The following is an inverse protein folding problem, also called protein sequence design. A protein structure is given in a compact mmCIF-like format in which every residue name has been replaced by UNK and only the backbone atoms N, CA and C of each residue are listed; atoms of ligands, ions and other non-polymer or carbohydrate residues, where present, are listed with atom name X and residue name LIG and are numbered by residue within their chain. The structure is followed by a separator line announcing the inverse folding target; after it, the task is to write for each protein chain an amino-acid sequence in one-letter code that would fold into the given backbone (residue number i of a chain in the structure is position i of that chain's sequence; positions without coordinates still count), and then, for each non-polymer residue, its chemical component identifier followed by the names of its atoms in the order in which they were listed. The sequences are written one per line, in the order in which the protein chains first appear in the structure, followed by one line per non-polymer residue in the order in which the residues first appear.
data_IF_614241930002
#
_entry.id   IF_614241930002
#
_cell.length_a   1.000
_cell.length_b   1.000
_cell.length_c   1.000
_cell.angle_alpha   90.00
_cell.angle_beta   90.00
_cell.angle_gamma   90.00
#
_symmetry.space_group_name_H-M   'P 1'
#
loop_
_entity.id
_entity.type
_entity.pdbx_description
1 polymer ?
#
# COMPACT_ATOMS: atom_id res chain seq x y z
N UNK A 1 -28.37 -19.71 -21.59
CA UNK A 1 -27.65 -20.35 -20.63
C UNK A 1 -27.54 -20.57 -19.20
N UNK A 2 -27.27 -21.24 -18.57
CA UNK A 2 -26.76 -21.61 -17.52
C UNK A 2 -25.56 -20.66 -16.84
N UNK A 3 -25.81 -19.33 -16.14
CA UNK A 3 -24.75 -18.24 -15.95
C UNK A 3 -23.57 -19.22 -14.88
N UNK A 4 -23.98 -20.26 -14.37
CA UNK A 4 -23.14 -20.97 -12.84
C UNK A 4 -22.43 -21.74 -13.98
N UNK A 5 -21.11 -21.99 -13.52
CA UNK A 5 -20.49 -23.01 -13.94
C UNK A 5 -21.15 -24.37 -13.72
N UNK A 6 -20.57 -25.62 -15.07
CA UNK A 6 -21.24 -26.43 -14.03
C UNK A 6 -20.58 -27.61 -12.98
N UNK A 7 -20.98 -28.19 -12.45
CA UNK A 7 -20.30 -28.65 -11.11
C UNK A 7 -20.12 -30.80 -11.65
N UNK A 8 -20.66 -30.91 -12.53
CA UNK A 8 -20.97 -32.41 -13.20
C UNK A 8 -19.65 -32.41 -14.35
N UNK A 9 -20.09 -31.44 -15.51
CA UNK A 9 -19.61 -31.83 -16.64
C UNK A 9 -18.20 -30.26 -16.98
N UNK A 10 -17.50 -30.96 -17.75
CA UNK A 10 -16.54 -30.01 -18.71
C UNK A 10 -16.95 -28.34 -18.90
N UNK A 11 -17.08 -27.94 -18.33
CA UNK A 11 -17.89 -26.69 -18.97
C UNK A 11 -17.02 -25.63 -19.49
N UNK A 12 -17.25 -26.03 -21.38
CA UNK A 12 -16.31 -25.51 -22.22
C UNK A 12 -16.68 -23.87 -22.65
N UNK A 13 -17.47 -23.73 -22.39
CA UNK A 13 -18.01 -22.03 -22.38
C UNK A 13 -17.94 -21.35 -21.59
N UNK A 14 -17.36 -21.93 -20.18
CA UNK A 14 -16.57 -21.29 -18.70
C UNK A 14 -14.93 -20.97 -19.61
N UNK A 15 -15.00 -21.76 -19.91
CA UNK A 15 -13.00 -22.19 -20.97
C UNK A 15 -13.27 -21.15 -21.91
N UNK A 16 -13.76 -21.30 -22.95
CA UNK A 16 -13.77 -19.95 -23.97
C UNK A 16 -14.03 -18.95 -23.58
N UNK A 17 -14.67 -18.78 -22.15
CA UNK A 17 -15.04 -17.09 -21.79
C UNK A 17 -13.34 -16.94 -21.36
N UNK A 18 -13.13 -17.48 -20.50
CA UNK A 18 -11.52 -17.38 -19.80
C UNK A 18 -10.74 -17.33 -21.07
N UNK A 19 -10.52 -18.29 -21.53
CA UNK A 19 -9.51 -17.99 -22.73
C UNK A 19 -9.33 -16.88 -23.82
N UNK A 20 -10.85 -16.17 -23.93
CA UNK A 20 -10.78 -14.94 -24.69
C UNK A 20 -10.00 -14.03 -23.88
N UNK A 21 -11.23 -13.99 -22.73
CA UNK A 21 -10.65 -12.90 -21.35
C UNK A 21 -9.54 -12.53 -21.54
N UNK A 22 -8.43 -13.81 -21.20
CA UNK A 22 -6.90 -13.72 -20.68
C UNK A 22 -5.92 -13.28 -22.06
N UNK A 23 -6.27 -13.88 -23.14
CA UNK A 23 -5.83 -13.26 -24.65
C UNK A 23 -6.25 -11.34 -24.50
N UNK A 24 -7.59 -11.08 -24.31
CA UNK A 24 -7.63 -9.35 -24.41
C UNK A 24 -6.35 -8.71 -23.35
N UNK A 25 -6.39 -9.35 -22.55
CA UNK A 25 -5.59 -8.93 -21.35
C UNK A 25 -4.00 -8.79 -21.89
N UNK A 26 -3.74 -9.95 -22.01
CA UNK A 26 -2.23 -10.53 -22.40
C UNK A 26 -1.94 -8.71 -23.71
N UNK A 27 -3.28 -8.84 -25.04
CA UNK A 27 -2.85 -8.09 -26.10
C UNK A 27 -2.62 -6.66 -25.26
N UNK A 28 -3.61 -6.33 -24.46
CA UNK A 28 -3.58 -5.34 -23.78
C UNK A 28 -2.19 -4.49 -23.07
N UNK A 29 -1.36 -5.38 -22.41
CA UNK A 29 -0.55 -5.38 -22.10
C UNK A 29 0.72 -5.36 -22.92
N UNK A 30 0.82 -6.03 -24.28
CA UNK A 30 1.98 -5.66 -25.18
C UNK A 30 1.74 -4.53 -25.70
N UNK A 31 0.38 -3.92 -25.72
CA UNK A 31 0.45 -2.40 -26.28
C UNK A 31 0.47 -1.32 -25.34
N UNK A 32 1.14 -1.56 -24.20
CA UNK A 32 0.95 -0.10 -23.26
C UNK A 32 2.26 0.18 -23.79
N UNK A 33 3.12 -0.06 -24.30
CA UNK A 33 3.93 0.74 -24.61
C UNK A 33 4.46 1.45 -25.45
N UNK A 34 3.25 1.46 -26.53
CA UNK A 34 3.14 1.95 -27.37
C UNK A 34 2.03 3.15 -27.53
N UNK A 35 0.67 2.68 -26.29
CA UNK A 35 -0.55 3.59 -26.29
C UNK A 35 -0.03 5.35 -25.36
N UNK A 36 0.76 4.81 -24.31
CA UNK A 36 1.24 5.66 -22.81
C UNK A 36 0.50 5.65 -21.79
N UNK A 37 0.72 5.97 -20.62
CA UNK A 37 0.42 5.83 -19.21
C UNK A 37 -1.54 5.88 -19.19
N UNK A 38 -1.88 6.78 -19.81
CA UNK A 38 -3.20 7.27 -19.56
C UNK A 38 -4.32 7.12 -21.33
N UNK A 39 -5.10 6.95 -21.00
CA UNK A 39 -5.93 6.96 -22.36
C UNK A 39 -6.42 8.65 -22.58
N UNK A 40 -6.76 8.83 -24.00
CA UNK A 40 -6.76 10.23 -24.25
C UNK A 40 -8.24 9.84 -24.35
N UNK A 41 -9.23 9.53 -24.47
CA UNK A 41 -10.70 9.56 -23.72
C UNK A 41 -11.09 7.69 -23.63
N UNK A 42 -12.41 7.68 -23.08
CA UNK A 42 -12.83 6.37 -22.47
C UNK A 42 -14.03 6.58 -22.56
N UNK A 43 -14.82 5.49 -23.11
CA UNK A 43 -16.43 5.70 -23.60
C UNK A 43 -16.81 4.18 -22.45
N UNK A 44 -17.64 4.40 -21.68
CA UNK A 44 -18.29 3.09 -20.77
C UNK A 44 -19.05 2.44 -21.13
N UNK A 45 -19.10 1.35 -21.48
CA UNK A 45 -20.37 0.19 -21.79
C UNK A 45 -21.68 0.74 -20.91
N UNK A 46 -22.76 0.24 -21.48
CA UNK A 46 -24.19 -0.06 -20.70
C UNK A 46 -24.00 -0.63 -19.41
N UNK A 47 -23.99 0.58 -18.31
CA UNK A 47 -24.43 0.04 -17.19
C UNK A 47 -25.05 -0.60 -15.95
N UNK A 48 -26.29 -0.38 -16.95
CA UNK A 48 -27.56 -1.05 -16.69
C UNK A 48 -27.58 -2.38 -16.96
N UNK A 49 -28.23 -3.75 -16.47
CA UNK A 49 -28.44 -4.66 -17.04
C UNK A 49 -29.55 -4.72 -17.74
N UNK A 50 -30.08 -5.22 -18.75
CA UNK A 50 -30.54 -5.59 -20.35
C UNK A 50 -31.82 -6.42 -19.49
N UNK A 51 -33.57 -6.11 -20.28
CA UNK A 51 -34.04 -7.32 -19.61
C UNK A 51 -33.68 -8.43 -20.14
N UNK A 52 -32.83 -8.77 -20.98
CA UNK A 52 -32.36 -9.83 -21.70
C UNK A 52 -30.61 -10.22 -21.10
N UNK A 53 -30.48 -10.87 -20.76
CA UNK A 53 -28.70 -10.80 -20.73
C UNK A 53 -28.29 -11.02 -22.02
N UNK A 54 -26.46 -10.04 -22.36
CA UNK A 54 -26.29 -10.26 -23.65
C UNK A 54 -25.31 -11.85 -23.72
N UNK A 55 -24.37 -11.74 -24.36
CA UNK A 55 -23.86 -12.79 -25.35
C UNK A 55 -22.54 -12.77 -24.75
N UNK A 56 -21.84 -13.45 -24.96
CA UNK A 56 -20.35 -13.80 -24.70
C UNK A 56 -19.84 -12.62 -25.00
N UNK A 57 -19.79 -12.74 -26.60
CA UNK A 57 -19.12 -11.50 -27.57
C UNK A 57 -19.60 -10.26 -26.99
N UNK A 58 -20.18 -10.01 -26.36
CA UNK A 58 -20.90 -8.71 -25.76
C UNK A 58 -19.94 -8.44 -24.61
N UNK A 59 -19.95 -9.07 -23.58
CA UNK A 59 -19.60 -9.13 -22.27
C UNK A 59 -17.95 -8.59 -22.88
N UNK A 60 -17.22 -9.50 -23.57
CA UNK A 60 -16.09 -9.62 -24.15
C UNK A 60 -15.70 -8.13 -24.72
N UNK A 61 -16.34 -7.43 -25.59
CA UNK A 61 -15.83 -6.16 -26.36
C UNK A 61 -16.52 -5.02 -25.43
N UNK A 62 -17.23 -5.38 -24.18
CA UNK A 62 -17.47 -4.13 -22.71
C UNK A 62 -16.36 -3.94 -21.90
N UNK A 63 -15.64 -5.83 -22.19
CA UNK A 63 -14.93 -5.47 -20.93
C UNK A 63 -13.51 -4.84 -21.45
N UNK A 64 -13.22 -4.58 -23.13
CA UNK A 64 -12.08 -4.42 -23.82
C UNK A 64 -12.26 -3.19 -23.54
N UNK A 65 -13.91 -2.19 -24.10
CA UNK A 65 -13.74 -0.66 -23.58
C UNK A 65 -13.27 -0.25 -22.85
N UNK A 66 -13.65 -0.80 -21.29
CA UNK A 66 -12.84 -0.77 -20.07
C UNK A 66 -11.50 -0.71 -20.08
N UNK A 67 -10.96 -1.95 -20.35
CA UNK A 67 -9.41 -1.76 -20.26
C UNK A 67 -8.54 -0.88 -21.29
N UNK A 68 -9.39 -0.65 -22.53
CA UNK A 68 -8.93 0.93 -23.36
C UNK A 68 -9.01 2.17 -22.47
N UNK A 69 -10.30 2.39 -21.35
CA UNK A 69 -10.25 3.24 -21.29
C UNK A 69 -9.35 3.63 -19.81
N UNK A 70 -8.60 2.29 -19.18
CA UNK A 70 -8.50 2.51 -18.30
C UNK A 70 -6.15 3.07 -18.06
N UNK A 71 -6.26 3.08 -16.85
CA UNK A 71 -4.36 3.81 -16.57
C UNK A 71 -3.59 2.77 -16.76
N UNK A 72 -2.64 2.72 -17.38
CA UNK A 72 -1.73 1.60 -17.95
C UNK A 72 -0.42 1.53 -16.98
N UNK A 73 -0.46 0.27 -16.02
CA UNK A 73 0.64 0.29 -14.72
C UNK A 73 1.82 -0.01 -15.45
N UNK A 74 1.79 -0.69 -16.67
CA UNK A 74 2.87 -1.26 -17.20
C UNK A 74 3.73 -0.77 -18.30
N UNK A 75 2.70 0.51 -18.29
CA UNK A 75 3.57 1.58 -19.18
C UNK A 75 4.76 2.08 -18.50
N UNK A 76 6.28 2.33 -19.64
CA UNK A 76 7.37 3.24 -18.35
C UNK A 76 7.00 3.92 -17.92
N UNK A 77 6.62 5.00 -18.09
CA UNK A 77 6.45 6.10 -17.98
C UNK A 77 5.50 6.83 -17.17
N UNK A 78 4.71 5.25 -16.21
CA UNK A 78 3.82 5.09 -15.33
C UNK A 78 4.31 5.33 -14.11
N UNK A 79 4.71 6.66 -13.60
CA UNK A 79 5.88 7.06 -12.38
C UNK A 79 4.97 7.77 -12.00
N UNK A 80 3.63 8.00 -11.91
CA UNK A 80 2.63 9.55 -10.92
C UNK A 80 2.49 8.68 -9.13
N UNK A 81 2.24 6.95 -9.48
CA UNK A 81 1.59 6.44 -7.64
C UNK A 81 2.30 5.30 -7.42
N UNK A 82 1.84 4.77 -6.46
CA UNK A 82 2.72 3.60 -5.92
C UNK A 82 1.64 2.16 -6.50
N UNK A 83 1.84 2.63 -7.91
CA UNK A 83 0.89 1.21 -8.44
C UNK A 83 1.86 0.78 -9.30
N UNK A 84 2.81 -0.37 -9.05
CA UNK A 84 3.43 -0.70 -10.46
C UNK A 84 2.48 -1.96 -11.04
N UNK A 85 3.36 -2.46 -12.22
CA UNK A 85 2.97 -3.70 -12.80
C UNK A 85 2.18 -4.71 -12.37
N UNK A 86 1.06 -5.32 -12.53
CA UNK A 86 1.20 -6.67 -11.71
C UNK A 86 1.98 -7.66 -11.56
N UNK A 87 2.46 -8.90 -11.02
CA UNK A 87 3.03 -9.72 -11.41
C UNK A 87 2.02 -11.07 -12.38
N UNK A 88 3.00 -11.59 -13.14
CA UNK A 88 1.77 -12.48 -13.72
C UNK A 88 1.19 -13.49 -12.81
N UNK A 89 2.52 -14.57 -12.06
CA UNK A 89 1.68 -15.37 -11.30
C UNK A 89 0.21 -14.63 -10.56
N UNK A 90 0.53 -13.73 -10.00
CA UNK A 90 -0.42 -12.97 -9.07
C UNK A 90 -1.90 -12.67 -9.82
N UNK A 91 -1.68 -12.43 -11.42
CA UNK A 91 -3.01 -12.47 -12.24
C UNK A 91 -3.46 -13.61 -12.10
N UNK A 92 -3.01 -15.03 -12.07
CA UNK A 92 -3.33 -16.24 -12.42
C UNK A 92 -4.11 -16.33 -11.33
N UNK A 93 -3.54 -15.96 -9.48
CA UNK A 93 -3.77 -16.34 -8.23
C UNK A 93 -5.24 -15.61 -8.33
N UNK A 94 -5.35 -14.59 -8.66
CA UNK A 94 -6.73 -13.34 -8.84
C UNK A 94 -7.54 -14.36 -9.08
N UNK A 95 -7.25 -14.82 -10.68
CA UNK A 95 -8.65 -15.64 -10.95
C UNK A 95 -8.63 -16.69 -10.22
N UNK A 96 -7.48 -17.91 -9.85
CA UNK A 96 -8.14 -18.94 -8.99
C UNK A 96 -8.98 -18.31 -7.99
N UNK A 97 -8.62 -17.38 -6.91
CA UNK A 97 -9.43 -16.84 -5.92
C UNK A 97 -10.58 -16.41 -6.17
N UNK A 98 -10.81 -16.02 -7.23
CA UNK A 98 -12.70 -15.89 -7.93
C UNK A 98 -13.46 -16.87 -8.00
N UNK A 99 -12.39 -17.75 -8.97
CA UNK A 99 -13.16 -18.94 -9.15
C UNK A 99 -13.55 -19.79 -7.98
N UNK A 100 -12.50 -19.59 -7.05
CA UNK A 100 -12.86 -20.87 -5.87
C UNK A 100 -14.35 -19.99 -5.23
N UNK A 101 -14.11 -18.94 -5.30
CA UNK A 101 -15.16 -17.97 -4.36
C UNK A 101 -14.98 -18.53 -2.88
N UNK A 102 -13.96 -18.54 -2.16
CA UNK A 102 -13.95 -18.88 -0.75
C UNK A 102 -13.89 -17.91 0.55
N UNK A 103 -14.15 -17.85 1.34
CA UNK A 103 -14.82 -16.91 2.58
C UNK A 103 -13.88 -17.31 3.38
N UNK A 104 -12.38 -16.30 3.55
CA UNK A 104 -11.88 -16.55 5.02
C UNK A 104 -12.45 -15.85 6.05
N UNK A 105 -14.04 -15.47 6.09
CA UNK A 105 -14.65 -15.83 7.66
C UNK A 105 -14.43 -16.93 8.52
N UNK A 106 -14.70 -17.99 7.91
CA UNK A 106 -14.48 -18.86 8.62
C UNK A 106 -13.00 -20.39 7.73
N UNK A 107 -12.84 -20.55 8.59
CA UNK A 107 -11.70 -22.09 8.29
C UNK A 107 -12.63 -23.22 7.63
N UNK A 108 -13.58 -23.58 7.72
CA UNK A 108 -14.72 -24.43 7.45
C UNK A 108 -15.16 -23.84 5.74
N UNK A 109 -15.39 -22.60 5.44
CA UNK A 109 -15.37 -21.59 4.36
C UNK A 109 -14.15 -22.08 3.50
N UNK A 110 -13.39 -21.64 4.09
CA UNK A 110 -11.87 -21.79 3.83
C UNK A 110 -10.29 -22.51 4.34
N UNK A 111 -10.88 -23.48 4.02
CA UNK A 111 -9.66 -24.67 5.13
C UNK A 111 -8.56 -24.22 4.53
N UNK A 112 -7.94 -24.53 3.40
CA UNK A 112 -6.44 -24.31 2.86
C UNK A 112 -6.35 -22.39 2.92
N UNK A 113 -6.67 -21.93 2.22
CA UNK A 113 -6.53 -20.71 2.36
C UNK A 113 -6.41 -19.98 3.35
N UNK A 114 -7.26 -19.72 4.69
CA UNK A 114 -6.92 -19.56 5.89
C UNK A 114 -5.55 -20.27 6.50
N UNK A 115 -5.07 -21.62 6.40
CA UNK A 115 -3.92 -21.71 7.13
C UNK A 115 -2.80 -21.45 5.83
N UNK A 116 -3.09 -21.27 4.76
CA UNK A 116 -2.13 -20.69 3.88
C UNK A 116 -1.78 -18.43 4.52
N UNK A 117 -2.90 -18.04 4.71
CA UNK A 117 -2.67 -16.63 5.20
C UNK A 117 -1.94 -16.66 6.47
N UNK A 118 -2.47 -17.27 7.59
CA UNK A 118 -1.76 -17.35 8.67
C UNK A 118 -0.60 -17.67 8.85
N UNK A 119 0.22 -18.69 7.90
CA UNK A 119 1.55 -19.28 7.57
C UNK A 119 2.07 -17.73 6.80
N UNK A 120 1.71 -17.29 5.93
CA UNK A 120 2.37 -16.17 5.38
C UNK A 120 2.52 -15.19 6.31
N UNK A 121 1.40 -14.28 6.86
CA UNK A 121 1.51 -13.61 8.55
C UNK A 121 3.12 -13.63 8.87
N UNK A 122 2.60 -15.36 9.57
CA UNK A 122 3.95 -15.77 9.78
C UNK A 122 5.15 -15.43 9.47
N UNK A 123 5.32 -15.96 8.65
CA UNK A 123 6.20 -15.85 7.45
C UNK A 123 6.73 -14.04 7.29
N UNK A 124 6.11 -13.42 7.32
CA UNK A 124 6.29 -12.06 7.66
C UNK A 124 7.04 -11.45 8.43
N UNK A 125 5.93 -11.68 9.72
CA UNK A 125 6.60 -11.84 10.92
C UNK A 125 7.84 -11.88 11.42
N UNK A 126 8.27 -13.22 11.03
CA UNK A 126 9.60 -13.83 11.11
C UNK A 126 10.71 -12.64 10.30
N UNK A 127 10.43 -12.66 8.93
CA UNK A 127 11.38 -11.82 7.89
C UNK A 127 11.71 -10.46 8.59
N UNK A 128 10.60 -9.72 9.84
CA UNK A 128 10.80 -8.43 10.06
C UNK A 128 10.83 -8.35 11.12
N UNK A 129 11.38 -9.88 12.40
CA UNK A 129 12.01 -9.86 13.17
C UNK A 129 10.78 -9.61 14.40
N UNK A 130 9.77 -9.25 14.19
CA UNK A 130 8.30 -9.27 15.07
C UNK A 130 8.12 -10.44 16.58
N UNK A 131 9.10 -11.41 15.64
CA UNK A 131 9.19 -12.43 17.67
C UNK A 131 8.29 -13.40 17.34
N UNK A 132 8.50 -14.74 18.06
CA UNK A 132 8.11 -15.42 18.32
C UNK A 132 6.23 -16.29 18.57
N UNK A 133 5.82 -14.97 19.13
CA UNK A 133 4.23 -15.25 19.57
C UNK A 133 3.52 -13.84 18.47
N UNK A 134 4.20 -13.42 17.30
CA UNK A 134 3.57 -12.58 16.44
C UNK A 134 2.91 -13.11 15.48
N UNK A 135 1.72 -12.68 14.78
CA UNK A 135 1.25 -12.75 13.60
C UNK A 135 0.24 -11.96 12.87
N UNK A 136 -0.59 -12.10 12.49
CA UNK A 136 -1.42 -10.92 11.37
C UNK A 136 -2.32 -11.57 10.65
N UNK A 137 -3.08 -10.50 9.92
CA UNK A 137 -4.24 -10.86 9.21
C UNK A 137 -4.17 -9.80 7.94
N UNK A 138 -4.84 -10.31 6.93
CA UNK A 138 -4.63 -9.49 5.89
C UNK A 138 -5.89 -8.41 5.82
N UNK A 139 -5.68 -7.58 5.18
CA UNK A 139 -6.64 -6.41 4.95
C UNK A 139 -6.96 -5.56 3.91
N UNK A 140 -8.07 -4.91 3.27
CA UNK A 140 -8.24 -4.39 2.00
C UNK A 140 -8.05 -2.97 1.96
N UNK A 141 -6.91 -3.17 2.01
CA UNK A 141 -5.70 -1.93 2.31
C UNK A 141 -4.72 -0.81 3.45
N UNK A 142 -4.02 -0.52 3.16
CA UNK A 142 -3.26 -0.04 4.55
C UNK A 142 -4.09 1.11 5.55
N UNK A 143 -4.91 1.49 4.88
CA UNK A 143 -6.05 2.41 5.53
C UNK A 143 -6.90 1.95 6.63
N UNK A 144 -6.97 0.94 5.94
CA UNK A 144 -7.99 -0.47 7.17
C UNK A 144 -6.73 -1.24 8.26
N UNK A 145 -5.68 -1.83 7.87
CA UNK A 145 -4.80 -2.08 8.55
C UNK A 145 -4.52 -0.92 9.55
N UNK A 146 -3.84 0.21 9.02
CA UNK A 146 -3.89 1.47 10.38
C UNK A 146 -4.85 1.65 11.17
N UNK A 147 -5.95 1.83 10.91
CA UNK A 147 -7.47 1.57 11.56
C UNK A 147 -7.24 0.55 12.44
N UNK A 148 -7.10 -0.57 12.37
CA UNK A 148 -6.98 -2.36 13.17
C UNK A 148 -6.23 -1.96 14.12
N UNK A 149 -4.84 -1.45 13.56
CA UNK A 149 -4.30 -0.99 14.97
C UNK A 149 -4.17 -0.19 15.54
N UNK A 150 -5.03 1.52 14.83
CA UNK A 150 -5.02 2.19 16.69
C UNK A 150 -6.45 1.59 16.99
N UNK A 151 -7.11 1.02 16.89
CA UNK A 151 -8.55 0.22 17.91
C UNK A 151 -7.86 -0.22 18.14
N UNK A 152 -7.14 -1.63 18.16
CA UNK A 152 -6.09 -2.29 18.60
C UNK A 152 -5.51 -1.76 20.21
N UNK A 153 -4.40 -0.51 19.85
CA UNK A 153 -3.54 0.07 20.71
C UNK A 153 -4.73 0.48 21.41
N UNK A 154 -5.83 1.40 21.43
CA UNK A 154 -6.89 1.98 22.31
C UNK A 154 -7.24 1.04 23.09
N UNK A 155 -7.92 -0.12 22.73
CA UNK A 155 -7.86 -1.33 23.51
C UNK A 155 -7.29 -1.29 24.31
N UNK A 156 -5.83 -2.09 23.79
CA UNK A 156 -5.07 -2.84 24.72
C UNK A 156 -4.61 -1.49 26.07
N UNK A 157 -4.73 -0.32 25.87
CA UNK A 157 -4.70 0.92 26.45
C UNK A 157 -6.01 0.82 27.85
N UNK A 158 -6.88 0.07 27.75
CA UNK A 158 -8.15 0.30 28.16
C UNK A 158 -9.08 1.99 28.35
N UNK A 159 -8.62 2.39 26.76
CA UNK A 159 -9.27 4.00 26.52
C UNK A 159 -10.29 3.62 25.51
N UNK A 160 -10.74 3.19 25.47
CA UNK A 160 -11.84 2.50 24.28
C UNK A 160 -12.71 3.69 24.12
N UNK A 161 -13.85 4.17 25.29
CA UNK A 161 -14.30 5.32 26.22
C UNK A 161 -14.17 6.71 26.48
N UNK A 162 -12.55 6.62 26.46
CA UNK A 162 -12.26 8.06 26.82
C UNK A 162 -12.04 8.57 25.95
N UNK A 163 -12.86 9.92 25.69
CA UNK A 163 -12.48 10.54 24.78
C UNK A 163 -11.23 11.78 24.66
N UNK A 164 -10.27 11.69 25.96
CA UNK A 164 -8.95 12.58 25.87
C UNK A 164 -8.36 11.72 25.55
N UNK A 165 -8.70 10.67 24.78
CA UNK A 165 -7.23 9.51 24.26
C UNK A 165 -6.79 9.99 22.90
N UNK A 166 -5.22 10.00 23.07
CA UNK A 166 -4.69 10.61 21.72
C UNK A 166 -3.37 9.53 21.07
N UNK A 167 -3.26 9.87 20.32
CA UNK A 167 -2.11 9.17 19.55
C UNK A 167 -1.21 10.21 18.90
N UNK A 168 -0.28 10.17 18.85
CA UNK A 168 1.44 11.03 17.85
C UNK A 168 1.41 10.19 16.83
N UNK A 169 1.72 11.47 15.96
CA UNK A 169 2.01 10.73 14.27
C UNK A 169 2.92 11.79 14.25
N UNK A 170 4.27 11.78 12.79
CA UNK A 170 4.24 12.69 12.71
C UNK A 170 3.31 13.92 11.54
N UNK A 171 3.76 15.06 11.10
CA UNK A 171 3.17 16.27 9.78
C UNK A 171 3.54 14.83 8.85
N UNK A 172 3.58 14.77 8.37
CA UNK A 172 3.88 13.77 6.97
C UNK A 172 3.78 12.17 7.19
N UNK A 173 2.61 12.02 7.93
CA UNK A 173 1.87 10.60 8.30
C UNK A 173 0.30 10.41 6.96
N UNK A 174 0.55 9.37 6.83
CA UNK A 174 -0.57 9.10 6.06
C UNK A 174 -1.58 9.86 6.40
N UNK A 175 -3.15 10.19 5.42
CA UNK A 175 -4.06 10.77 5.69
C UNK A 175 -4.95 9.54 6.21
N UNK A 176 -4.87 8.00 6.23
CA UNK A 176 -5.63 7.33 7.07
C UNK A 176 -6.22 7.75 8.28
N UNK A 177 -4.29 7.97 8.87
CA UNK A 177 -4.67 8.42 10.45
C UNK A 177 -5.90 9.55 11.10
N UNK A 178 -5.91 10.41 9.71
CA UNK A 178 -6.98 11.97 10.12
C UNK A 178 -8.56 11.30 9.77
N UNK A 179 -8.06 9.67 8.49
CA UNK A 179 -9.60 8.88 8.76
C UNK A 179 -9.87 8.11 10.31
N UNK A 180 -9.03 7.84 10.33
CA UNK A 180 -9.45 6.90 11.83
C UNK A 180 -9.59 7.34 13.10
N UNK A 181 -9.36 8.42 13.92
CA UNK A 181 -9.59 9.04 14.38
C UNK A 181 -10.94 9.34 14.53
N UNK A 182 -11.57 10.19 13.39
CA UNK A 182 -12.68 10.23 12.89
C UNK A 182 -13.90 9.00 13.45
N UNK A 183 -13.50 7.94 12.68
CA UNK A 183 -13.99 6.58 12.72
C UNK A 183 -14.15 6.24 13.96
N UNK A 184 -13.35 6.15 15.09
CA UNK A 184 -13.23 5.81 16.08
C UNK A 184 -14.18 6.52 17.02
N UNK A 185 -14.38 7.74 16.49
CA UNK A 185 -15.25 8.63 17.44
C UNK A 185 -14.25 9.53 18.27
N UNK A 186 -13.31 9.89 18.04
CA UNK A 186 -12.37 10.74 18.39
C UNK A 186 -12.64 12.62 17.68
N UNK A 187 -11.97 13.48 18.72
CA UNK A 187 -11.81 14.72 18.20
C UNK A 187 -10.79 15.00 17.26
N UNK A 188 -10.99 15.45 16.59
CA UNK A 188 -9.57 16.15 15.58
C UNK A 188 -8.25 16.27 16.82
N UNK A 189 -8.03 16.94 17.50
CA UNK A 189 -6.85 17.03 18.61
C UNK A 189 -6.82 15.91 19.17
N UNK A 190 -6.97 14.78 19.01
CA UNK A 190 -6.63 13.29 19.49
C UNK A 190 -5.42 12.87 18.53
N UNK A 191 -5.25 13.25 17.19
CA UNK A 191 -3.91 13.22 16.63
C UNK A 191 -3.32 14.19 17.05
N UNK A 192 -2.26 13.80 17.53
CA UNK A 192 -1.12 14.93 17.67
C UNK A 192 -0.11 14.98 17.04
N UNK A 193 0.31 16.07 16.01
CA UNK A 193 1.54 16.33 14.88
C UNK A 193 2.29 16.28 15.46
N UNK A 194 3.25 16.11 15.36
CA UNK A 194 4.94 15.53 15.26
C UNK A 194 5.75 16.20 14.45
N UNK A 195 6.94 17.05 14.35
CA UNK A 195 7.65 18.11 13.56
C UNK A 195 8.09 17.33 13.30
N UNK A 196 8.81 17.49 11.84
CA UNK A 196 9.39 16.88 11.11
C UNK A 196 10.79 17.29 10.98
N UNK A 197 12.25 16.41 11.05
CA UNK A 197 13.65 17.43 10.92
C UNK A 197 13.38 17.54 8.90
N UNK A 198 14.73 17.95 8.76
CA UNK A 198 14.60 18.90 7.18
C UNK A 198 14.64 17.43 6.00
N UNK A 199 14.96 16.39 6.95
CA UNK A 199 15.06 15.13 5.98
C UNK A 199 13.40 14.36 6.37
N UNK A 200 12.46 14.91 6.51
CA UNK A 200 11.04 14.57 6.74
C UNK A 200 10.87 13.81 8.01
N UNK A 201 11.58 13.33 8.67
CA UNK A 201 11.73 11.98 10.00
C UNK A 201 10.96 12.62 10.77
N UNK A 202 10.17 11.98 12.08
CA UNK A 202 10.01 12.69 13.48
C UNK A 202 10.67 12.91 14.05
N UNK A 203 11.07 14.05 14.36
CA UNK A 203 12.00 14.48 16.08
C UNK A 203 11.09 13.77 17.14
N UNK A 204 12.33 13.13 17.19
CA UNK A 204 12.38 12.43 19.23
C UNK A 204 12.21 13.80 19.98
N UNK A 205 12.77 14.73 20.03
CA UNK A 205 12.82 15.81 21.45
C UNK A 205 11.53 16.37 20.91
N UNK A 206 10.48 16.63 19.92
CA UNK A 206 9.30 17.43 19.48
C UNK A 206 8.54 16.28 20.03
N UNK A 207 9.05 14.61 19.94
CA UNK A 207 7.85 13.80 20.37
C UNK A 207 7.83 13.44 21.98
N UNK A 208 9.00 13.81 22.65
CA UNK A 208 8.81 14.13 23.84
C UNK A 208 8.59 15.36 24.54
N UNK A 209 8.31 16.77 24.13
CA UNK A 209 7.96 17.64 24.15
C UNK A 209 6.23 17.39 24.35
N UNK A 210 5.92 17.07 23.15
CA UNK A 210 4.32 16.82 23.25
C UNK A 210 3.91 16.10 24.30
N UNK A 211 4.64 15.25 24.32
CA UNK A 211 4.15 14.08 25.02
C UNK A 211 3.80 14.42 26.94
N UNK A 212 4.59 15.54 27.54
CA UNK A 212 5.00 16.19 28.55
C UNK A 212 3.73 17.00 28.69
N UNK A 213 3.24 17.73 27.11
CA UNK A 213 2.01 18.72 26.90
C UNK A 213 1.36 18.23 27.13
N UNK A 214 0.67 16.78 26.72
CA UNK A 214 -0.43 16.54 26.80
C UNK A 214 -1.29 15.69 28.06
N UNK A 215 0.43 15.35 29.15
CA UNK A 215 -0.02 14.93 29.81
C UNK A 215 0.02 16.07 31.28
N UNK A 216 0.41 17.21 30.84
CA UNK A 216 -0.24 18.83 31.48
C UNK A 216 -1.79 18.70 31.89
N UNK A 217 -1.62 18.17 30.32
CA UNK A 217 -3.68 18.81 29.91
C UNK A 217 -4.43 17.33 30.30
N UNK A 218 -3.53 16.49 31.05
CA UNK A 218 -4.87 15.61 31.36
C UNK A 218 -5.21 14.30 30.52
N UNK A 219 -4.62 14.49 29.56
CA UNK A 219 -4.45 13.61 28.26
C UNK A 219 -3.99 12.61 28.77
N UNK A 220 -4.28 11.13 27.88
CA UNK A 220 -4.05 9.72 27.82
C UNK A 220 -3.72 9.61 26.65
N UNK A 221 -1.93 9.05 26.08
CA UNK A 221 -1.25 8.38 24.88
C UNK A 221 -1.74 7.50 24.99
N UNK A 222 -2.19 6.52 23.88
CA UNK A 222 -2.34 5.15 23.74
C UNK A 222 -1.32 4.71 22.78
N UNK A 223 -0.83 5.47 21.40
CA UNK A 223 -0.07 5.01 20.07
C UNK A 223 1.09 6.21 20.07
N UNK A 224 1.94 5.82 19.88
CA UNK A 224 2.98 6.69 18.67
C UNK A 224 3.05 5.79 17.20
N UNK A 225 2.68 6.67 16.58
CA UNK A 225 2.70 5.71 15.08
C UNK A 225 4.23 6.27 14.41
N UNK A 226 4.87 5.27 14.20
CA UNK A 226 6.28 5.90 13.02
C UNK A 226 5.46 5.67 11.70
N UNK A 227 6.38 6.27 10.85
CA UNK A 227 5.94 5.93 9.22
C UNK A 227 7.73 5.82 8.66
N UNK A 228 7.61 4.33 8.08
CA UNK A 228 8.78 3.69 7.12
C UNK A 228 8.25 3.86 5.97
N UNK A 229 8.49 5.48 5.74
CA UNK A 229 7.98 5.70 3.91
C UNK A 229 6.49 6.78 3.57
N UNK A 230 7.21 7.64 3.71
CA UNK A 230 6.00 9.05 3.67
C UNK A 230 6.07 8.89 2.45
N UNK A 231 4.69 9.39 2.17
CA UNK A 231 4.31 9.69 0.49
C UNK A 231 4.46 10.75 -0.68
N UNK A 232 5.11 11.36 -0.18
CA UNK A 232 6.14 12.43 -0.64
C UNK A 232 7.55 12.02 -1.55
N UNK A 233 7.85 11.71 0.01
CA UNK A 233 9.54 11.39 -0.51
C UNK A 233 10.04 10.66 0.06
N UNK A 234 9.50 9.62 0.33
CA UNK A 234 9.68 8.02 1.38
C UNK A 234 10.78 8.36 2.22
N UNK A 235 10.47 9.43 3.49
CA UNK A 235 11.33 9.19 4.39
C UNK A 235 10.67 8.59 5.49
N UNK A 236 12.15 7.96 6.55
CA UNK A 236 11.29 6.99 7.12
C UNK A 236 11.89 7.75 8.48
N UNK A 237 10.70 7.76 9.65
CA UNK A 237 10.82 7.73 10.72
C UNK A 237 12.13 7.16 11.77
N UNK A 238 12.64 7.44 12.59
CA UNK A 238 14.15 7.01 13.25
C UNK A 238 13.15 5.57 14.34
N UNK A 239 12.54 4.72 13.67
CA UNK A 239 12.09 3.45 14.21
C UNK A 239 12.52 2.95 15.62
N UNK A 240 13.99 2.84 15.56
CA UNK A 240 14.66 2.06 17.16
C UNK A 240 14.79 3.16 17.96
N UNK A 241 14.94 4.46 17.91
CA UNK A 241 14.72 5.55 19.07
C UNK A 241 13.17 5.44 19.51
N UNK A 242 12.54 5.94 18.33
CA UNK A 242 10.76 5.73 18.59
C UNK A 242 10.08 4.25 19.49
N UNK A 243 10.85 3.47 18.45
CA UNK A 243 10.77 1.94 19.92
C UNK A 243 10.98 2.21 21.48
N UNK A 244 12.46 2.36 21.77
CA UNK A 244 12.89 2.89 23.29
C UNK A 244 11.96 3.75 23.60
N UNK A 245 11.67 5.40 23.06
CA UNK A 245 10.57 5.93 23.61
C UNK A 245 9.37 5.49 24.70
N UNK A 246 8.99 4.67 22.97
CA UNK A 246 7.27 4.08 23.27
C UNK A 246 7.47 2.56 24.77
N UNK A 247 8.11 2.33 24.59
CA UNK A 247 8.87 1.10 25.69
C UNK A 247 8.73 2.15 26.95
N UNK A 248 9.77 3.17 27.07
CA UNK A 248 9.76 3.84 28.43
C UNK A 248 8.77 4.04 29.01
N UNK A 249 7.46 4.82 27.76
CA UNK A 249 6.57 5.71 28.47
C UNK A 249 5.31 4.66 28.75
N UNK A 250 5.70 2.92 27.58
CA UNK A 250 4.31 2.30 28.27
C UNK A 250 3.12 2.74 27.12
N UNK A 251 3.88 2.84 26.02
CA UNK A 251 2.65 3.65 24.74
C UNK A 251 3.32 2.13 23.86
N UNK A 252 1.51 2.34 22.93
CA UNK A 252 1.99 1.15 21.90
C UNK A 252 2.53 1.99 20.72
N UNK A 253 2.88 1.24 19.68
CA UNK A 253 4.63 1.45 18.97
C UNK A 253 3.43 1.06 17.61
N UNK A 254 3.39 1.74 16.98
CA UNK A 254 2.19 1.44 15.93
C UNK A 254 3.65 1.57 14.41
N UNK A 255 3.76 0.78 13.51
CA UNK A 255 4.63 1.50 12.33
C UNK A 255 3.81 1.59 10.92
N UNK A 256 3.89 2.68 10.39
CA UNK A 256 3.15 2.30 9.14
C UNK A 256 4.08 2.24 8.09
N UNK A 257 4.07 0.65 8.03
CA UNK A 257 5.34 0.69 6.56
C UNK A 257 4.85 -0.25 5.65
N UNK A 258 3.54 0.49 5.11
CA UNK A 258 2.56 0.46 3.75
C UNK A 258 3.46 0.69 2.71
N UNK A 259 4.87 1.54 2.64
CA UNK A 259 5.69 1.76 1.58
C UNK A 259 7.06 0.72 1.57
N UNK A 260 7.56 1.22 3.10
CA UNK A 260 9.12 0.56 3.14
C UNK A 260 8.97 -0.31 3.88
N UNK A 261 7.49 -0.83 4.19
CA UNK A 261 8.20 -2.58 5.54
C UNK A 261 8.57 -3.50 4.41
N UNK A 262 8.23 -3.45 3.07
CA UNK A 262 8.71 -4.57 2.12
C UNK A 262 10.57 -4.48 1.84
N UNK A 263 11.25 -3.74 2.34
CA UNK A 263 12.70 -3.35 2.13
C UNK A 263 13.14 -4.56 3.49
N UNK A 264 12.64 -4.57 4.52
CA UNK A 264 12.70 -5.66 5.59
C UNK A 264 13.01 -6.70 5.03
N UNK A 265 12.64 -7.13 4.18
CA UNK A 265 12.15 -8.92 3.36
C UNK A 265 14.09 -9.39 2.60
N UNK A 266 14.59 -8.28 2.37
CA UNK A 266 15.98 -8.48 1.93
C UNK A 266 17.56 -8.08 3.03
N UNK A 267 18.21 -8.96 3.07
CA UNK A 267 19.27 -8.34 3.92
C UNK A 267 20.28 -6.88 2.78
N UNK A 268 20.10 -6.68 2.06
CA UNK A 268 21.08 -5.58 1.07
C UNK A 268 20.18 -4.49 1.47
N UNK A 269 18.54 -4.38 2.21
CA UNK A 269 17.78 -3.29 2.21
C UNK A 269 17.40 -3.37 3.45
N UNK A 270 17.53 -4.31 4.53
CA UNK A 270 16.73 -4.16 5.80
C UNK A 270 17.39 -3.35 6.64
N UNK A 271 18.34 -2.56 6.57
CA UNK A 271 19.03 -1.54 7.19
C UNK A 271 18.47 -0.33 6.86
N UNK A 272 17.94 0.16 6.06
CA UNK A 272 16.84 0.90 5.57
C UNK A 272 16.07 1.27 6.14
N UNK A 273 15.27 0.13 6.53
CA UNK A 273 13.94 -0.17 7.68
C UNK A 273 14.47 -0.17 9.12
N UNK A 274 15.79 -0.51 9.53
CA UNK A 274 16.24 -0.66 10.91
C UNK A 274 15.25 -0.31 12.26
N UNK A 275 14.62 -1.28 12.97
CA UNK A 275 13.65 -1.16 13.89
C UNK A 275 11.79 -1.79 13.38
N UNK A 276 12.05 -2.02 12.72
CA UNK A 276 10.64 -2.70 12.30
C UNK A 276 10.20 -3.73 13.20
N UNK A 277 10.90 -4.82 13.53
CA UNK A 277 10.85 -5.45 14.34
C UNK A 277 10.39 -5.63 16.12
N UNK A 278 10.87 -4.13 16.49
CA UNK A 278 10.49 -3.56 17.59
C UNK A 278 9.09 -2.48 17.57
N UNK A 279 8.13 -2.87 16.59
CA UNK A 279 6.72 -2.55 16.04
C UNK A 279 5.96 -3.65 17.05
N UNK A 280 4.66 -2.97 18.01
CA UNK A 280 3.60 -3.91 18.58
C UNK A 280 2.83 -4.00 17.61
N UNK A 281 2.71 -3.18 16.15
CA UNK A 281 1.56 -3.45 15.02
C UNK A 281 2.35 -2.77 13.75
N UNK A 282 2.27 -3.53 12.81
CA UNK A 282 2.91 -3.48 11.49
C UNK A 282 2.58 -3.21 10.47
N UNK A 283 2.14 -2.58 9.51
CA UNK A 283 0.90 -2.25 8.09
C UNK A 283 2.02 -2.66 7.51
N UNK A 284 2.02 -3.33 6.07
CA UNK A 284 2.55 -3.70 5.04
C UNK A 284 1.76 -3.75 4.03
N UNK A 285 2.30 -2.97 2.45
CA UNK A 285 1.44 -3.48 1.40
C UNK A 285 2.16 -3.85 0.18
N UNK A 286 2.57 -5.14 0.22
CA UNK A 286 2.85 -5.84 -0.73
C UNK A 286 2.48 -5.36 -2.43
N UNK A 287 1.37 -4.90 -2.08
CA UNK A 287 0.42 -4.37 -3.84
C UNK A 287 1.11 -3.27 -4.26
N UNK A 288 1.95 -2.29 -3.33
CA UNK A 288 2.56 -1.18 -3.75
C UNK A 288 3.78 -1.58 -4.80
N UNK A 289 4.93 -1.67 -4.28
CA UNK A 289 6.61 -2.06 -4.83
C UNK A 289 6.56 -3.67 -5.42
N UNK A 290 6.01 -4.40 -4.37
CA UNK A 290 6.12 -6.24 -4.88
C UNK A 290 5.34 -6.47 -6.56
N UNK A 291 4.50 -5.20 -6.62
CA UNK A 291 3.63 -5.76 -7.99
C UNK A 291 2.36 -6.71 -7.80
N UNK A 292 2.16 -7.10 -6.44
CA UNK A 292 0.89 -7.68 -5.95
C UNK A 292 -0.48 -6.96 -6.32
N UNK A 293 -1.48 -7.55 -6.99
CA UNK A 293 -2.59 -7.07 -7.44
C UNK A 293 -3.22 -6.25 -5.83
N UNK A 294 -4.12 -5.17 -6.50
CA UNK A 294 -5.14 -4.73 -5.32
C UNK A 294 -6.40 -5.80 -5.18
N UNK A 295 -6.91 -5.72 -3.66
CA UNK A 295 -5.86 -4.78 -2.12
C UNK A 295 -4.73 -6.15 -1.99
N UNK A 296 -3.88 -6.14 -1.48
CA UNK A 296 -2.91 -6.93 -0.95
C UNK A 296 -2.21 -6.06 0.82
N UNK A 297 -2.58 -6.24 1.78
CA UNK A 297 -2.22 -5.46 3.01
C UNK A 297 -2.16 -6.42 3.85
N UNK A 298 -1.10 -6.17 4.66
CA UNK A 298 -1.20 -7.76 6.38
C UNK A 298 -0.94 -5.83 7.02
N UNK A 299 -1.79 -6.33 8.17
CA UNK A 299 -1.57 -6.08 9.62
C UNK A 299 -0.90 -7.61 10.32
N UNK A 300 0.58 -7.22 10.53
CA UNK A 300 1.34 -7.60 11.69
C UNK A 300 1.38 -7.21 13.13
N UNK A 301 1.08 -7.82 13.93
CA UNK A 301 1.42 -7.71 15.37
C UNK A 301 2.49 -9.09 16.04
N UNK A 302 3.29 -7.98 16.85
CA UNK A 302 4.18 -8.58 17.91
C UNK A 302 3.89 -9.71 18.99
N UNK A 303 2.27 -9.78 18.98
CA UNK A 303 1.10 -10.43 19.88
C UNK A 303 0.16 -10.76 19.30
N UNK A 304 -0.25 -12.46 18.59
CA UNK A 304 -1.53 -12.53 17.76
C UNK A 304 -2.31 -12.41 18.37
N UNK A 305 -2.47 -12.81 20.12
CA UNK A 305 -4.03 -12.36 21.14
C UNK A 305 -4.31 -11.36 21.22
N UNK A 306 -3.28 -9.54 20.90
CA UNK A 306 -4.25 -8.73 20.42
C UNK A 306 -5.30 -8.37 19.45
N UNK A 307 -5.30 -9.65 18.27
CA UNK A 307 -6.15 -9.08 17.54
C UNK A 307 -7.43 -9.67 18.04
N UNK A 308 -7.58 -10.60 18.58
CA UNK A 308 -8.87 -11.50 19.33
C UNK A 308 -9.27 -10.94 20.08
N UNK A 309 -8.42 -10.66 21.17
CA UNK A 309 -9.28 -10.17 22.21
C UNK A 309 -9.54 -8.35 21.59
N UNK A 310 -9.07 -8.13 20.78
CA UNK A 310 -9.77 -6.79 20.23
C UNK A 310 -11.14 -7.01 19.68
N UNK A 311 -11.15 -8.23 18.36
CA UNK A 311 -12.16 -8.00 16.96
C UNK A 311 -12.98 -9.58 17.73
N UNK A 312 -12.92 -10.50 18.29
CA UNK A 312 -13.77 -11.12 18.00
C UNK A 312 -14.68 -10.31 19.28
N UNK A 313 -15.83 -11.36 18.36
CA UNK A 313 -17.29 -11.76 18.84
C UNK A 313 -17.69 -12.61 18.91
N UNK A 314 -17.39 -13.54 18.73
CA UNK A 314 -17.44 -14.73 18.70
C UNK A 314 -18.26 -15.27 17.10
N UNK A 315 -18.63 -16.23 16.59
CA UNK A 315 -19.85 -16.59 15.51
C UNK A 315 -19.85 -17.74 15.72
N UNK A 316 -21.27 -17.40 16.54
CA UNK A 316 -22.22 -18.28 16.98
C UNK A 316 -23.48 -19.58 15.45
N UNK A 317 -22.85 -19.16 14.26
CA UNK A 317 -22.89 -19.83 13.38
C UNK A 317 -21.98 -20.62 12.54
N UNK A 318 -20.66 -20.52 13.46
CA UNK A 318 -19.95 -21.11 12.29
C UNK A 318 -19.31 -22.75 12.88
N UNK A 319 -19.08 -23.42 12.93
CA UNK A 319 -18.13 -24.54 13.59
C UNK A 319 -17.08 -23.93 14.16
N UNK A 320 -16.75 -24.26 15.74
CA UNK A 320 -15.79 -23.57 16.23
C UNK A 320 -14.12 -24.20 16.13
N UNK A 321 -13.13 -23.54 15.94
CA UNK A 321 -12.09 -24.30 15.93
C UNK A 321 -11.15 -25.41 17.01
N UNK A 322 -10.71 -25.73 16.74
CA UNK A 322 -10.35 -26.60 17.62
C UNK A 322 -8.89 -26.03 18.20
N UNK A 323 -8.27 -26.06 19.95
CA UNK A 323 -7.38 -25.29 20.18
C UNK A 323 -7.66 -23.76 20.66
N UNK A 324 -6.67 -23.04 20.11
CA UNK A 324 -6.36 -21.49 21.05
C UNK A 324 -6.44 -20.62 19.45
N UNK A 325 -7.06 -21.37 18.37
CA UNK A 325 -6.81 -20.28 17.19
C UNK A 325 -7.96 -19.48 17.15
N UNK A 326 -8.46 -18.76 16.10
CA UNK A 326 -9.61 -18.12 16.11
C UNK A 326 -9.56 -17.99 14.44
N UNK A 327 -11.12 -17.42 14.09
CA UNK A 327 -11.56 -17.64 12.31
C UNK A 327 -10.82 -16.64 12.54
N UNK A 328 -10.65 -16.64 10.80
CA UNK A 328 -10.26 -15.40 10.15
C UNK A 328 -11.26 -14.05 9.96
N UNK A 329 -12.52 -13.97 10.41
CA UNK A 329 -13.54 -12.96 10.62
C UNK A 329 -13.41 -12.48 12.06
N UNK A 330 -12.35 -13.19 12.95
CA UNK A 330 -12.66 -13.23 14.49
C UNK A 330 -11.30 -11.90 14.58
N UNK A 331 -10.18 -11.71 13.73
CA UNK A 331 -9.10 -11.20 13.56
C UNK A 331 -9.05 -9.89 13.03
N UNK A 332 -10.02 -9.76 12.67
CA UNK A 332 -9.71 -7.48 12.34
C UNK A 332 -11.31 -7.61 12.50
N UNK A 333 -11.94 -6.43 11.94
CA UNK A 333 -12.75 -5.64 11.32
C UNK A 333 -13.79 -6.67 10.53
N UNK A 334 -13.13 -6.90 8.91
CA UNK A 334 -14.03 -7.40 8.19
C UNK A 334 -14.38 -8.97 8.58
N UNK A 335 -15.31 -9.73 8.64
CA UNK A 335 -15.96 -10.66 8.27
C UNK A 335 -15.90 -11.44 7.47
N UNK A 336 -16.90 -11.19 6.70
CA UNK A 336 -16.52 -11.54 5.31
C UNK A 336 -15.39 -11.10 4.32
N UNK A 337 -14.56 -11.95 3.75
CA UNK A 337 -13.18 -11.63 2.85
C UNK A 337 -12.98 -12.15 2.23
N UNK A 338 -12.30 -11.92 0.76
CA UNK A 338 -12.00 -13.04 -0.17
C UNK A 338 -10.56 -13.20 -0.01
N UNK A 339 -9.79 -14.48 -0.87
CA UNK A 339 -8.23 -14.77 0.18
C UNK A 339 -7.05 -14.27 -0.62
N UNK A 340 -7.15 -13.06 -0.27
CA UNK A 340 -5.99 -11.98 -0.45
C UNK A 340 -4.61 -12.65 -0.70
N UNK A 341 -4.73 -13.71 0.36
CA UNK A 341 -3.71 -14.53 0.45
C UNK A 341 -2.92 -15.50 -0.84
N UNK A 342 -4.15 -15.70 -1.85
CA UNK A 342 -3.28 -16.74 -2.65
C UNK A 342 -2.52 -16.09 -3.70
N UNK A 343 -3.13 -14.59 -4.17
CA UNK A 343 -2.05 -13.91 -5.10
C UNK A 343 -0.99 -13.03 -4.10
N UNK A 344 -0.83 -12.95 -3.21
CA UNK A 344 0.10 -12.52 -2.66
C UNK A 344 1.45 -14.17 -2.37
N UNK A 345 0.75 -14.94 -2.35
CA UNK A 345 1.36 -15.93 -1.88
C UNK A 345 2.53 -16.98 -2.87
N UNK A 346 1.38 -17.02 -4.26
CA UNK A 346 1.98 -16.91 -5.50
C UNK A 346 3.16 -15.83 -6.28
N UNK A 347 2.15 -14.78 -6.00
CA UNK A 347 3.35 -13.81 -6.60
C UNK A 347 4.76 -13.92 -6.03
N UNK A 348 5.03 -14.10 -4.50
CA UNK A 348 6.35 -14.36 -3.73
C UNK A 348 6.96 -15.37 -4.23
N UNK A 349 6.12 -16.70 -4.42
CA UNK A 349 6.77 -18.03 -5.07
C UNK A 349 7.45 -17.60 -6.72
N UNK A 350 6.74 -17.03 -7.43
CA UNK A 350 7.22 -16.81 -8.49
C UNK A 350 8.46 -15.56 -8.65
N UNK A 351 9.09 -14.70 -7.72
CA UNK A 351 9.43 -13.54 -7.50
C UNK A 351 11.38 -14.72 -6.59
N UNK A 352 10.76 -15.50 -5.53
CA UNK A 352 12.05 -15.89 -4.97
C UNK A 352 12.16 -14.95 -3.79
N UNK A 353 13.25 -15.22 -3.32
CA UNK A 353 14.00 -13.89 -2.35
C UNK A 353 14.85 -13.27 -3.37
N UNK A 354 15.71 -13.43 -4.55
CA UNK A 354 16.56 -12.85 -5.21
C UNK A 354 15.25 -12.12 -6.41
N UNK A 355 14.26 -12.34 -6.23
CA UNK A 355 13.57 -11.61 -7.53
C UNK A 355 12.90 -10.56 -6.48
N UNK A 356 12.59 -10.42 -5.16
CA UNK A 356 12.32 -9.50 -4.23
C UNK A 356 13.58 -8.49 -4.05
N UNK A 357 14.94 -9.14 -4.26
CA UNK A 357 15.96 -8.30 -3.83
C UNK A 357 16.13 -7.66 -5.12
N UNK A 358 16.09 -7.90 -6.03
CA UNK A 358 16.10 -7.49 -7.18
C UNK A 358 15.53 -6.19 -7.85
N UNK A 359 13.74 -6.53 -7.24
CA UNK A 359 12.84 -5.44 -7.10
C UNK A 359 13.51 -4.21 -6.55
N UNK A 360 13.87 -4.66 -4.95
CA UNK A 360 13.84 -3.38 -3.97
C UNK A 360 15.22 -2.83 -4.58
N UNK A 361 16.29 -3.05 -5.18
CA UNK A 361 17.86 -2.36 -4.99
C UNK A 361 17.29 -1.90 -6.70
N UNK A 362 16.69 -2.57 -7.37
CA UNK A 362 16.69 -2.05 -8.97
C UNK A 362 15.69 -0.28 -8.71
N UNK A 363 14.61 -0.57 -7.87
CA UNK A 363 13.76 0.88 -7.89
C UNK A 363 14.55 1.91 -6.65
N UNK A 364 15.71 1.40 -5.85
CA UNK A 364 16.32 2.45 -5.41
C UNK A 364 17.41 3.23 -6.32
N UNK A 365 17.39 1.92 -7.24
CA UNK A 365 19.04 2.24 -8.44
C UNK A 365 17.91 3.33 -9.53
N UNK A 366 17.33 3.73 -9.92
CA UNK A 366 16.19 3.97 -10.51
C UNK A 366 16.11 5.08 -9.78
N UNK A 367 15.65 5.20 -8.76
CA UNK A 367 15.06 6.92 -8.04
C UNK A 367 17.16 7.64 -8.02
N UNK A 368 17.94 6.84 -7.12
CA UNK A 368 19.51 7.71 -7.72
C UNK A 368 19.63 7.87 -8.70
N UNK A 369 19.47 7.55 -9.41
CA UNK A 369 19.79 7.83 -11.51
C UNK A 369 19.37 8.67 -11.57
N UNK A 370 17.78 9.12 -11.28
CA UNK A 370 16.95 9.88 -12.00
C UNK A 370 17.15 11.34 -11.03
N UNK A 371 17.19 11.64 -9.63
CA UNK A 371 17.60 12.56 -8.60
C UNK A 371 19.67 12.83 -8.87
N UNK A 372 20.07 12.15 -9.41
CA UNK A 372 21.69 12.60 -10.28
C UNK A 372 21.50 13.07 -11.39
N UNK A 373 21.08 13.07 -12.40
CA UNK A 373 20.50 14.12 -13.51
C UNK A 373 19.24 14.68 -13.96
N UNK A 374 18.52 15.31 -12.57
CA UNK A 374 17.58 16.15 -12.66
C UNK A 374 19.08 17.25 -12.15
N UNK A 375 18.83 18.33 -12.72
CA UNK A 375 19.69 19.65 -12.81
C UNK A 375 19.17 20.71 -10.99
N UNK A 376 20.43 20.21 -10.26
CA UNK A 376 20.32 20.85 -8.93
C UNK A 376 20.69 22.26 -8.81
N UNK A 377 20.83 23.35 -9.82
CA UNK A 377 21.00 24.49 -10.37
C UNK A 377 19.49 25.27 -10.45
N UNK A 378 18.59 24.26 -10.96
CA UNK A 378 17.33 24.82 -11.33
C UNK A 378 15.79 24.46 -10.09
N UNK A 379 16.43 22.76 -10.15
CA UNK A 379 15.57 22.28 -8.58
C UNK A 379 15.37 21.89 -7.46
N UNK A 380 15.16 22.36 -6.82
CA UNK A 380 14.87 21.87 -5.32
C UNK A 380 14.59 20.13 -5.66
N UNK A 381 15.03 19.23 -5.10
CA UNK A 381 14.63 18.14 -4.49
C UNK A 381 14.79 17.51 -3.49
N UNK A 382 13.39 16.87 -2.73
CA UNK A 382 13.28 16.01 -1.76
C UNK A 382 13.38 14.46 -2.58
N UNK A 383 14.06 13.68 -1.50
CA UNK A 383 13.86 12.43 -1.52
C UNK A 383 14.14 11.59 -0.51
N UNK A 384 13.65 10.13 -0.58
CA UNK A 384 14.00 10.03 1.45
C UNK A 384 15.38 8.57 0.77
N UNK A 385 15.25 7.73 1.40
CA UNK A 385 16.49 6.34 1.75
C UNK A 385 15.15 5.23 0.35
N UNK A 386 14.21 5.22 -0.34
CA UNK A 386 13.59 4.56 -0.46
C UNK A 386 13.14 5.15 -2.32
N UNK A 387 12.47 4.23 -2.71
CA UNK A 387 12.31 4.77 -4.39
C UNK A 387 11.03 5.96 -5.05
N UNK A 388 10.95 6.75 -4.14
CA UNK A 388 10.51 8.08 -4.75
C UNK A 388 11.50 9.22 -4.68
N UNK A 389 11.22 10.08 -5.15
CA UNK A 389 11.45 11.62 -5.38
C UNK A 389 10.70 12.75 -5.55
N UNK A 390 11.05 13.80 -5.17
CA UNK A 390 9.93 14.90 -5.86
C UNK A 390 10.51 16.18 -6.13
N UNK A 391 10.32 17.04 -6.81
CA UNK A 391 11.28 18.15 -7.09
C UNK A 391 10.54 19.25 -7.64
N UNK A 392 10.81 20.79 -7.25
CA UNK A 392 9.95 21.73 -7.57
C UNK A 392 11.26 22.97 -7.78
N UNK A 393 11.13 23.92 -8.92
CA UNK A 393 11.90 25.06 -9.23
C UNK A 393 12.35 25.82 -7.60
N UNK A 394 13.96 25.84 -7.90
CA UNK A 394 14.20 26.84 -6.53
C UNK A 394 13.85 28.34 -6.29
N UNK A 395 14.02 29.04 -7.81
CA UNK A 395 13.58 30.21 -7.67
C UNK A 395 12.46 31.14 -8.29
N UNK A 396 11.19 29.90 -8.10
CA UNK A 396 9.83 30.17 -7.93
C UNK A 396 9.40 30.82 -6.91
N UNK A 397 8.06 31.62 -6.80
CA UNK A 397 7.39 31.69 -6.03
C UNK A 397 6.48 30.35 -5.64
N UNK A 398 5.57 29.95 -4.55
CA UNK A 398 4.42 29.43 -4.31
C UNK A 398 3.38 29.25 -5.74
N UNK A 399 3.06 30.34 -6.16
CA UNK A 399 2.00 30.59 -7.28
C UNK A 399 2.83 29.90 -8.58
N UNK A 400 4.45 30.36 -8.94
CA UNK A 400 4.78 30.23 -9.74
C UNK A 400 5.47 28.72 -10.27
N UNK A 401 5.32 28.10 -8.61
CA UNK A 401 5.52 26.97 -8.48
C UNK A 401 4.05 25.78 -8.83
N UNK A 402 3.00 26.57 -9.12
CA UNK A 402 1.83 25.86 -9.10
C UNK A 402 1.86 25.96 -10.36
N UNK A 403 1.73 27.08 -11.23
CA UNK A 403 1.66 27.06 -12.55
C UNK A 403 2.48 25.96 -13.54
N UNK A 404 4.15 26.34 -12.84
CA UNK A 404 5.11 25.25 -13.31
C UNK A 404 4.73 23.58 -13.76
N UNK A 405 4.31 23.53 -11.87
CA UNK A 405 3.92 22.08 -12.00
C UNK A 405 2.98 21.46 -12.66
N UNK A 406 1.83 22.40 -13.49
CA UNK A 406 0.53 21.92 -13.90
C UNK A 406 1.21 21.83 -15.11
N UNK A 407 1.57 22.74 -15.85
CA UNK A 407 2.37 23.13 -17.42
C UNK A 407 2.88 21.90 -17.25
N UNK A 408 4.07 21.35 -16.63
CA UNK A 408 5.14 20.80 -16.82
C UNK A 408 4.42 19.03 -16.83
N UNK A 409 3.61 19.18 -15.90
CA UNK A 409 3.07 17.63 -15.62
C UNK A 409 2.08 17.14 -17.06
N UNK A 410 1.28 17.72 -17.13
CA UNK A 410 0.47 18.02 -18.53
C UNK A 410 1.47 17.60 -19.98
N UNK A 411 2.68 18.53 -20.20
CA UNK A 411 3.67 18.57 -21.36
C UNK A 411 4.30 17.31 -21.20
N UNK A 412 4.78 16.65 -19.97
CA UNK A 412 4.91 14.97 -19.82
C UNK A 412 4.53 14.26 -19.79
N UNK A 413 3.30 14.46 -19.67
CA UNK A 413 2.07 13.28 -20.23
C UNK A 413 1.88 13.62 -21.80
N UNK A 414 1.71 14.04 -22.42
CA UNK A 414 1.86 14.35 -24.11
C UNK A 414 3.08 13.43 -24.56
N UNK A 415 4.19 13.70 -23.66
CA UNK A 415 5.28 12.90 -23.77
C UNK A 415 5.37 11.27 -22.98
N UNK A 416 4.18 10.76 -22.52
CA UNK A 416 3.88 9.72 -22.22
C UNK A 416 4.81 9.22 -20.80
N UNK A 417 4.85 10.54 -20.23
CA UNK A 417 5.79 10.59 -18.77
C UNK A 417 4.16 10.94 -17.87
N UNK A 418 3.71 10.07 -16.80
CA UNK A 418 2.68 10.32 -15.75
C UNK A 418 3.26 10.62 -14.09
N UNK A 419 3.51 11.85 -14.06
CA UNK A 419 4.00 12.21 -13.06
C UNK A 419 2.99 12.80 -11.63
N UNK A 420 2.70 12.47 -10.34
CA UNK A 420 1.85 13.30 -9.84
C UNK A 420 2.54 14.45 -9.06
N UNK A 421 1.42 15.29 -8.46
CA UNK A 421 1.53 16.75 -8.19
C UNK A 421 0.98 17.11 -6.61
N UNK A 422 1.92 16.25 -5.99
CA UNK A 422 1.32 16.87 -4.61
C UNK A 422 1.74 18.09 -4.22
N UNK A 423 0.92 18.44 -3.37
CA UNK A 423 1.62 19.66 -2.24
C UNK A 423 2.41 19.22 -1.15
N UNK A 424 3.33 20.16 -0.78
CA UNK A 424 4.15 19.70 0.49
C UNK A 424 4.28 20.90 1.05
N UNK A 425 4.22 20.81 2.20
CA UNK A 425 4.36 22.37 3.39
C UNK A 425 3.32 23.21 2.06
N UNK A 426 3.95 23.81 1.89
CA UNK A 426 3.09 25.34 0.77
C UNK A 426 3.28 25.34 -0.42
N UNK A 427 3.86 24.28 -1.18
CA UNK A 427 4.55 24.28 -2.59
C UNK A 427 3.59 23.08 -3.31
N UNK A 428 3.87 23.20 -4.36
CA UNK A 428 3.33 22.07 -5.17
C UNK A 428 4.79 21.38 -5.92
N UNK A 429 4.93 20.31 -5.95
CA UNK A 429 6.18 19.32 -6.32
C UNK A 429 5.31 18.55 -7.55
N UNK A 430 6.27 18.38 -8.65
CA UNK A 430 6.38 16.88 -9.07
C UNK A 430 7.06 15.84 -8.54
N UNK A 431 6.03 14.47 -8.44
CA UNK A 431 6.81 13.52 -7.88
C UNK A 431 6.95 12.67 -9.03
N UNK A 432 7.62 11.36 -8.36
CA UNK A 432 7.86 10.68 -9.59
C UNK A 432 8.60 9.34 -8.60
N UNK A 433 7.43 8.22 -8.87
CA UNK A 433 7.93 6.76 -7.72
C UNK A 433 8.46 5.83 -9.17
N UNK A 434 9.77 5.08 -8.58
CA UNK A 434 10.41 4.66 -9.07
C UNK A 434 10.15 2.62 -9.32
N UNK A 435 8.72 2.39 -8.39
CA UNK A 435 8.81 0.78 -8.43
C UNK A 435 8.20 0.63 -9.69
N UNK A 436 8.16 1.05 -10.74
CA UNK A 436 7.56 0.24 -12.31
C UNK A 436 9.22 -0.57 -12.83
N UNK A 437 9.08 -1.81 -12.95
CA UNK A 437 10.44 -2.52 -13.21
C UNK A 437 10.56 -2.54 -15.33
N UNK A 438 9.63 -1.70 -15.65
CA UNK A 438 9.67 -1.97 -16.90
C UNK A 438 10.17 -0.60 -17.32
N UNK A 439 10.06 0.65 -16.52
CA UNK A 439 11.30 1.93 -16.68
C UNK A 439 12.68 1.40 -17.25
N UNK A 440 13.23 2.10 -18.22
CA UNK A 440 14.82 1.90 -18.40
C UNK A 440 15.64 3.41 -17.84
N UNK A 441 16.40 3.15 -17.64
CA UNK A 441 17.56 4.59 -17.54
C UNK A 441 17.42 5.32 -18.68
N UNK A 442 17.52 5.11 -20.29
CA UNK A 442 17.11 5.79 -21.42
C UNK A 442 15.78 6.12 -20.96
N UNK A 443 14.32 5.94 -20.58
CA UNK A 443 13.71 6.58 -20.16
C UNK A 443 13.33 7.68 -19.06
N UNK A 444 14.11 7.35 -18.54
CA UNK A 444 14.52 8.30 -17.15
C UNK A 444 15.42 9.45 -17.66
N UNK A 445 16.35 9.18 -18.56
CA UNK A 445 17.37 9.95 -18.84
C UNK A 445 16.18 11.65 -20.27
N UNK A 446 15.46 10.32 -20.72
CA UNK A 446 14.56 11.16 -22.12
C UNK A 446 13.71 12.49 -20.34
N UNK A 447 13.26 11.60 -19.51
CA UNK A 447 12.12 12.20 -18.94
C UNK A 447 13.55 13.41 -17.99
N UNK A 448 14.24 13.23 -17.37
CA UNK A 448 14.93 14.51 -16.86
C UNK A 448 15.47 15.61 -17.95
N UNK A 449 15.95 15.37 -19.37
CA UNK A 449 15.81 16.17 -20.07
C UNK A 449 14.50 16.79 -20.24
N UNK A 450 13.19 16.36 -20.48
CA UNK A 450 12.16 17.26 -20.26
C UNK A 450 12.01 18.00 -19.24
N UNK A 451 12.13 17.78 -17.83
CA UNK A 451 12.28 18.79 -16.61
C UNK A 451 13.29 19.66 -16.69
N UNK A 452 14.09 19.33 -17.07
CA UNK A 452 15.61 20.03 -17.13
C UNK A 452 15.24 21.68 -17.82
N UNK A 453 14.41 21.24 -19.20
CA UNK A 453 14.34 21.97 -20.14
C UNK A 453 13.00 22.78 -19.91
N UNK A 454 12.21 22.29 -18.68
CA UNK A 454 11.00 23.01 -18.33
C UNK A 454 11.06 23.80 -17.73
N UNK A 455 12.00 24.80 -17.56
CA UNK A 455 12.72 25.86 -17.00
C UNK A 455 13.76 26.44 -17.41
N UNK A 456 13.58 27.60 -18.53
CA UNK A 456 14.52 28.31 -19.27
C UNK A 456 15.83 29.06 -18.27
#
# INVERSE_FOLDING_TARGET
MDPFASPQNFDKELRSLLAQASSNLCDWFAESASQGPMPYSFELPEVYPAKEGVSNDVLLSELQLLMDGSYRPSHPGSLAHLDPPPLSASIAGELICAGLNNNLLADELSPSLSSLERNLCKWFCHKLGLGDLSGGVAASGGSLSNLMALVMARNNSGLETDPKAVFFASHDCHVSFSKAFRIMGLKQESLQKVSTDENGALKISSLRTSLNNIKSQGKKCFAVVATAGTTVRGAIDPLSEIAKFCKKENVWFHVDGSIGGIYGLSEMTSEIVQGLGFADSLTINPQKLLGIPKTSSLLLVANKNHLSSTFSTGLPYVEPISGNDFHGGELGIQGTRSAEALKLWIGLRQLGEKGIEKILLGSIKRRCYLESIIDRSKFKIISGPLHLLAFTPINYSSSQASDWSLKTRNSLLANKFMLSRPMYGDRYYLKAVMGNPNTKFDDLKMLANLINDSIS
#
